data_IF_119508129307
#
_entry.id   IF_119508129307
#
_cell.length_a   1.000
_cell.length_b   1.000
_cell.length_c   1.000
_cell.angle_alpha   90.00
_cell.angle_beta   90.00
_cell.angle_gamma   90.00
#
_symmetry.space_group_name_H-M   'P 1'
#
loop_
_entity.id
_entity.type
_entity.pdbx_description
1 polymer ?
#
# COMPACT_ATOMS: atom_id res chain seq x y z
N UNK A 1 59.38 -25.99 -25.30
CA UNK A 1 58.68 -26.28 -23.99
C UNK A 1 58.04 -25.10 -23.61
N UNK A 2 56.71 -24.64 -24.46
CA UNK A 2 55.78 -23.68 -24.58
C UNK A 2 54.72 -24.21 -23.20
N UNK A 3 53.94 -23.90 -22.43
CA UNK A 3 53.36 -24.12 -21.61
C UNK A 3 52.10 -22.69 -21.58
N UNK A 4 51.05 -23.08 -22.14
CA UNK A 4 50.17 -22.00 -22.32
C UNK A 4 49.13 -21.97 -21.02
N UNK A 5 48.54 -21.15 -20.45
CA UNK A 5 47.93 -21.46 -19.58
C UNK A 5 46.71 -21.06 -19.58
N UNK A 6 45.61 -21.89 -19.97
CA UNK A 6 44.26 -21.60 -20.34
C UNK A 6 43.39 -20.79 -19.02
N UNK A 7 42.73 -19.77 -19.37
CA UNK A 7 42.04 -19.19 -18.17
C UNK A 7 40.53 -19.72 -18.36
N UNK A 8 40.27 -20.63 -17.56
CA UNK A 8 39.05 -21.02 -17.88
C UNK A 8 37.96 -20.09 -17.01
N UNK A 9 36.95 -19.62 -18.15
CA UNK A 9 36.01 -18.33 -17.93
C UNK A 9 34.66 -19.32 -17.26
N UNK A 10 34.71 -18.97 -15.78
CA UNK A 10 33.18 -19.35 -14.60
C UNK A 10 32.10 -18.76 -15.25
N UNK A 11 31.50 -19.58 -16.11
CA UNK A 11 30.15 -19.07 -16.43
C UNK A 11 28.67 -18.79 -15.06
N UNK A 12 28.57 -17.81 -14.74
CA UNK A 12 27.69 -17.31 -13.67
C UNK A 12 26.32 -17.96 -14.53
N UNK A 13 25.32 -18.63 -13.83
CA UNK A 13 24.38 -19.12 -14.23
C UNK A 13 23.22 -18.56 -13.69
N UNK A 14 22.85 -17.36 -14.09
CA UNK A 14 21.59 -16.89 -13.61
C UNK A 14 20.68 -17.97 -13.27
N UNK A 15 19.79 -17.72 -12.26
CA UNK A 15 18.52 -18.15 -12.39
C UNK A 15 17.70 -17.74 -13.19
N UNK A 16 16.55 -19.18 -13.42
CA UNK A 16 16.14 -18.11 -14.70
C UNK A 16 14.90 -17.72 -14.14
N UNK A 17 13.74 -16.84 -14.62
CA UNK A 17 12.44 -15.55 -14.16
C UNK A 17 10.97 -16.48 -13.69
N UNK A 18 11.26 -17.75 -14.41
CA UNK A 18 10.59 -18.70 -14.42
C UNK A 18 10.60 -19.57 -12.49
N UNK A 19 11.42 -19.48 -12.44
CA UNK A 19 12.31 -20.44 -10.95
C UNK A 19 11.92 -19.35 -9.96
N UNK A 20 11.89 -17.96 -10.14
CA UNK A 20 11.79 -16.94 -8.82
C UNK A 20 10.40 -16.53 -9.06
N UNK A 21 9.88 -16.69 -10.57
CA UNK A 21 8.08 -16.52 -10.17
C UNK A 21 7.42 -17.77 -9.50
N UNK A 22 7.60 -18.92 -9.72
CA UNK A 22 7.31 -20.05 -8.98
C UNK A 22 7.68 -20.20 -7.46
N UNK A 23 8.60 -19.95 -6.69
CA UNK A 23 9.28 -19.53 -5.57
C UNK A 23 8.31 -18.75 -4.75
N UNK A 24 8.12 -17.40 -5.64
CA UNK A 24 7.53 -15.93 -4.94
C UNK A 24 5.65 -16.68 -5.06
N UNK A 25 5.06 -17.68 -6.02
CA UNK A 25 3.82 -17.86 -5.35
C UNK A 25 3.88 -18.98 -4.92
N UNK A 26 4.80 -19.67 -4.39
CA UNK A 26 4.90 -20.84 -3.13
C UNK A 26 4.92 -20.18 -1.70
N UNK A 27 6.17 -19.29 -1.76
CA UNK A 27 6.02 -18.18 -0.52
C UNK A 27 4.91 -17.31 -0.46
N UNK A 28 3.65 -17.09 -1.35
CA UNK A 28 2.71 -16.40 -1.37
C UNK A 28 1.71 -17.37 -1.14
N UNK A 29 1.24 -18.51 -0.88
CA UNK A 29 0.50 -19.37 -0.93
C UNK A 29 0.66 -19.92 0.06
N UNK A 30 1.60 -20.10 0.53
CA UNK A 30 2.02 -20.29 2.11
C UNK A 30 1.65 -19.24 3.27
N UNK A 31 2.21 -18.08 2.77
CA UNK A 31 1.81 -16.91 3.84
C UNK A 31 0.18 -16.80 4.02
N UNK A 32 -0.22 -16.83 2.57
CA UNK A 32 -2.19 -16.48 2.47
C UNK A 32 -3.17 -17.82 3.20
N UNK A 33 -2.38 -19.10 3.38
CA UNK A 33 -2.37 -20.11 4.03
C UNK A 33 -2.37 -19.87 5.73
N UNK A 34 -1.37 -19.59 6.00
CA UNK A 34 -1.06 -19.34 7.43
C UNK A 34 -1.55 -18.00 7.94
N UNK A 35 -2.32 -16.96 7.37
CA UNK A 35 -3.43 -15.72 7.68
C UNK A 35 -4.87 -16.36 8.08
N UNK A 36 -5.24 -17.34 6.83
CA UNK A 36 -6.38 -17.97 7.58
C UNK A 36 -6.42 -18.94 8.67
N UNK A 37 -5.20 -19.89 9.15
CA UNK A 37 -5.36 -20.69 9.98
C UNK A 37 -5.48 -19.59 11.36
N UNK A 38 -4.84 -18.53 11.52
CA UNK A 38 -4.84 -17.77 12.04
C UNK A 38 -5.96 -16.95 12.46
N UNK A 39 -6.76 -16.76 11.71
CA UNK A 39 -8.41 -16.21 11.58
C UNK A 39 -8.87 -16.93 12.18
N UNK A 40 -8.96 -18.46 11.67
CA UNK A 40 -9.88 -19.41 12.04
C UNK A 40 -9.34 -20.06 14.16
N UNK A 41 -8.24 -19.70 13.70
CA UNK A 41 -7.59 -20.74 15.52
C UNK A 41 -8.18 -18.61 16.43
N UNK A 42 -8.32 -17.76 15.92
CA UNK A 42 -8.51 -16.28 16.69
C UNK A 42 -10.20 -16.39 17.21
N UNK A 43 -10.88 -16.98 15.75
CA UNK A 43 -12.18 -16.97 16.29
C UNK A 43 -12.77 -18.10 17.08
N UNK A 44 -12.20 -19.48 16.61
CA UNK A 44 -12.53 -20.55 17.62
C UNK A 44 -11.83 -20.02 19.19
N UNK A 45 -10.65 -19.50 19.35
CA UNK A 45 -10.44 -19.27 20.67
C UNK A 45 -11.16 -17.92 21.55
N UNK A 46 -12.10 -17.39 20.39
CA UNK A 46 -12.90 -16.08 20.73
C UNK A 46 -14.20 -16.84 21.31
N UNK A 47 -15.16 -18.04 20.86
CA UNK A 47 -15.88 -18.54 21.68
C UNK A 47 -15.85 -19.39 22.65
N UNK A 48 -16.81 -18.95 23.96
CA UNK A 48 -17.16 -19.68 25.42
C UNK A 48 -16.89 -20.76 25.50
N UNK A 49 -16.42 -21.88 26.44
CA UNK A 49 -16.36 -23.20 26.09
C UNK A 49 -17.71 -23.65 25.93
N UNK A 50 -18.61 -23.27 26.99
CA UNK A 50 -20.23 -23.69 26.19
C UNK A 50 -20.56 -23.40 24.61
N UNK A 51 -20.52 -22.62 23.25
CA UNK A 51 -19.95 -22.53 22.16
C UNK A 51 -19.22 -23.26 21.56
N UNK A 52 -18.21 -23.63 21.64
CA UNK A 52 -17.07 -24.71 21.45
C UNK A 52 -17.40 -25.90 21.91
N UNK A 53 -18.45 -26.48 23.04
CA UNK A 53 -19.07 -27.67 23.38
C UNK A 53 -20.39 -27.85 22.45
N UNK A 54 -21.43 -26.71 21.88
CA UNK A 54 -22.32 -26.88 20.62
C UNK A 54 -21.93 -27.18 19.65
N UNK A 55 -20.58 -26.79 19.13
CA UNK A 55 -20.20 -27.23 17.98
C UNK A 55 -19.30 -28.29 17.84
N UNK A 56 -19.40 -29.06 19.12
CA UNK A 56 -18.64 -30.09 19.06
C UNK A 56 -17.09 -30.18 19.63
N UNK A 57 -16.48 -29.21 19.79
CA UNK A 57 -14.91 -29.47 19.75
C UNK A 57 -14.47 -28.71 21.11
N UNK A 58 -13.79 -29.11 21.69
CA UNK A 58 -12.44 -28.75 23.11
C UNK A 58 -11.19 -27.51 22.94
N UNK A 59 -11.50 -26.55 23.54
CA UNK A 59 -10.37 -25.65 23.49
C UNK A 59 -9.12 -26.51 23.31
N UNK A 60 -8.76 -27.74 24.04
CA UNK A 60 -7.23 -28.32 23.38
C UNK A 60 -7.24 -29.29 21.85
N UNK A 61 -8.33 -28.96 21.65
CA UNK A 61 -8.20 -29.61 20.12
C UNK A 61 -8.08 -28.68 19.04
N UNK A 62 -8.33 -27.39 19.18
CA UNK A 62 -8.43 -25.70 18.49
C UNK A 62 -7.25 -26.28 17.13
N UNK A 63 -5.93 -26.46 17.99
CA UNK A 63 -5.00 -26.44 17.31
C UNK A 63 -4.43 -27.66 16.38
N UNK A 64 -5.60 -28.58 16.85
CA UNK A 64 -5.46 -29.82 16.17
C UNK A 64 -6.21 -29.99 14.82
N UNK A 65 -7.57 -29.09 14.72
CA UNK A 65 -8.56 -28.74 13.76
C UNK A 65 -8.16 -27.63 12.92
N UNK A 66 -7.54 -26.63 13.36
CA UNK A 66 -6.78 -25.64 12.23
C UNK A 66 -5.63 -26.36 11.35
N UNK A 67 -5.07 -27.54 12.28
CA UNK A 67 -4.02 -28.40 11.04
C UNK A 67 -4.16 -29.36 10.43
N UNK A 68 -5.54 -29.88 10.68
CA UNK A 68 -6.52 -30.77 9.64
C UNK A 68 -7.12 -30.34 8.64
N UNK A 69 -7.27 -29.41 8.67
CA UNK A 69 -8.39 -28.84 6.93
C UNK A 69 -7.03 -28.65 5.87
N UNK A 70 -6.06 -29.59 5.80
CA UNK A 70 -5.21 -29.32 4.71
C UNK A 70 -4.16 -30.41 4.21
N UNK A 71 -4.74 -31.89 4.23
CA UNK A 71 -3.71 -32.67 3.52
C UNK A 71 -4.45 -33.69 2.68
N UNK A 72 -4.07 -33.29 1.26
CA UNK A 72 -3.40 -34.25 0.52
C UNK A 72 -2.13 -33.72 0.42
N UNK A 73 -0.96 -34.89 0.93
CA UNK A 73 0.33 -34.81 0.43
C UNK A 73 0.72 -36.04 -0.52
N UNK A 74 1.61 -36.07 -0.93
CA UNK A 74 2.30 -37.46 -1.53
C UNK A 74 3.96 -37.10 -0.90
N UNK A 75 4.22 -37.98 0.00
CA UNK A 75 5.28 -38.59 0.86
C UNK A 75 6.71 -38.47 -0.09
N UNK A 76 8.10 -37.62 1.33
CA UNK A 76 9.48 -38.34 1.50
C UNK A 76 10.24 -37.37 1.91
N UNK A 77 11.33 -38.13 2.66
CA UNK A 77 12.24 -38.57 3.61
C UNK A 77 13.21 -37.33 4.13
N UNK A 78 13.32 -37.59 5.54
CA UNK A 78 13.96 -37.06 6.78
C UNK A 78 15.26 -37.93 6.32
N UNK A 79 16.31 -36.81 6.68
CA UNK A 79 17.49 -36.66 7.62
C UNK A 79 18.87 -35.45 7.73
N UNK A 80 18.18 -34.51 6.57
CA UNK A 80 19.63 -32.92 6.94
C UNK A 80 18.69 -32.01 8.10
N UNK A 81 17.20 -32.14 8.43
CA UNK A 81 16.76 -31.16 8.45
C UNK A 81 16.51 -30.80 10.13
N UNK A 82 16.96 -30.84 10.98
CA UNK A 82 17.33 -30.76 12.49
C UNK A 82 17.89 -29.41 12.93
N UNK A 83 18.77 -28.94 12.55
CA UNK A 83 19.86 -27.48 12.53
C UNK A 83 19.26 -26.82 11.99
N UNK A 84 18.78 -26.71 10.56
CA UNK A 84 18.21 -25.49 9.50
C UNK A 84 16.89 -25.64 9.96
N UNK A 85 15.91 -26.67 10.55
CA UNK A 85 14.68 -26.54 11.12
C UNK A 85 14.19 -25.54 12.18
N UNK A 86 15.17 -25.59 13.41
CA UNK A 86 15.60 -24.77 14.60
C UNK A 86 15.92 -23.28 13.97
N UNK A 87 16.75 -22.86 13.18
CA UNK A 87 17.49 -21.83 12.86
C UNK A 87 16.21 -20.88 12.19
N UNK A 88 15.69 -21.49 11.30
CA UNK A 88 14.19 -21.45 10.46
C UNK A 88 13.05 -20.89 11.40
N UNK A 89 13.13 -22.25 12.43
CA UNK A 89 11.87 -22.01 13.38
C UNK A 89 12.07 -20.14 14.47
N UNK A 90 13.20 -20.11 14.92
CA UNK A 90 13.82 -19.01 15.53
C UNK A 90 13.31 -17.45 14.79
N UNK A 91 13.79 -17.93 13.30
CA UNK A 91 13.66 -16.77 12.58
C UNK A 91 12.21 -16.49 12.31
N UNK A 92 11.77 -17.79 12.05
CA UNK A 92 9.73 -17.56 12.03
C UNK A 92 9.13 -16.82 13.15
N UNK A 93 9.85 -17.02 14.16
CA UNK A 93 9.10 -16.35 15.38
C UNK A 93 9.39 -14.94 15.53
N UNK A 94 10.85 -14.87 15.11
CA UNK A 94 10.88 -13.02 15.25
C UNK A 94 10.15 -12.76 14.13
N UNK A 95 10.17 -12.98 13.50
CA UNK A 95 9.35 -12.40 12.26
C UNK A 95 7.84 -12.31 11.96
N UNK A 96 7.63 -13.43 12.86
CA UNK A 96 6.06 -13.35 13.34
C UNK A 96 6.04 -12.08 14.68
N UNK A 97 6.87 -11.95 15.24
CA UNK A 97 6.51 -10.89 16.12
C UNK A 97 6.42 -9.29 15.13
N UNK A 98 7.60 -9.40 14.86
CA UNK A 98 7.74 -8.33 13.97
C UNK A 98 6.44 -7.92 12.57
N UNK A 99 6.25 -8.68 12.19
CA UNK A 99 5.09 -8.74 11.48
C UNK A 99 3.83 -8.52 12.30
N UNK A 100 3.68 -9.05 13.19
CA UNK A 100 2.20 -9.01 13.80
C UNK A 100 2.11 -7.32 14.75
N UNK A 101 2.87 -6.85 14.84
CA UNK A 101 3.35 -5.29 15.61
C UNK A 101 2.89 -4.32 13.87
N UNK A 102 3.68 -4.34 12.89
CA UNK A 102 3.12 -3.73 11.69
C UNK A 102 1.92 -3.74 10.90
N UNK A 103 1.52 -5.76 11.31
CA UNK A 103 -0.02 -5.91 10.74
C UNK A 103 -0.88 -5.40 11.79
N UNK A 104 -0.91 -4.97 12.95
CA UNK A 104 -1.40 -4.30 14.02
C UNK A 104 -1.65 -3.11 13.92
N UNK A 105 -0.53 -1.89 13.19
CA UNK A 105 -0.41 -0.95 13.10
C UNK A 105 -0.58 -0.74 11.63
N UNK A 106 -1.17 -1.32 11.05
CA UNK A 106 -1.96 -1.07 9.33
C UNK A 106 -3.42 -1.16 9.94
N UNK A 107 -4.08 -2.42 10.29
CA UNK A 107 -5.48 -2.49 11.11
C UNK A 107 -6.35 -1.65 11.44
N UNK A 108 -5.26 -1.24 12.86
CA UNK A 108 -5.27 0.80 13.42
C UNK A 108 -5.88 1.40 12.55
N UNK A 109 -4.96 1.61 11.45
CA UNK A 109 -5.15 3.03 10.79
C UNK A 109 -5.98 2.85 9.98
N UNK A 110 -6.14 1.73 9.03
CA UNK A 110 -7.20 1.50 8.14
C UNK A 110 -8.90 1.54 9.39
N UNK A 111 -8.93 1.12 10.48
CA UNK A 111 -9.68 1.29 11.58
C UNK A 111 -9.95 2.97 12.09
N UNK A 112 -8.76 3.35 12.47
CA UNK A 112 -8.83 4.57 12.19
C UNK A 112 -9.50 5.61 10.81
N UNK A 113 -9.09 5.52 10.16
CA UNK A 113 -9.66 6.00 8.68
C UNK A 113 -11.09 5.05 8.28
N UNK A 114 -11.30 4.42 8.63
CA UNK A 114 -13.35 3.95 8.82
C UNK A 114 -14.03 4.74 9.63
N UNK A 115 -13.52 4.24 11.04
CA UNK A 115 -13.93 5.08 12.15
C UNK A 115 -14.03 6.69 12.01
N UNK A 116 -12.92 7.10 11.33
CA UNK A 116 -12.83 8.75 11.15
C UNK A 116 -14.16 9.09 10.15
N UNK A 117 -13.92 8.50 9.29
CA UNK A 117 -14.83 8.22 7.96
C UNK A 117 -16.36 8.31 8.39
N UNK A 118 -16.25 7.11 9.04
CA UNK A 118 -17.75 6.51 10.22
C UNK A 118 -18.27 7.75 11.20
N UNK A 119 -17.45 8.34 11.98
CA UNK A 119 -17.60 8.69 13.58
C UNK A 119 -18.11 10.54 12.93
N UNK A 120 -17.80 11.46 11.97
CA UNK A 120 -18.13 12.34 11.62
C UNK A 120 -19.05 13.26 11.34
N UNK A 121 -20.12 13.38 11.68
CA UNK A 121 -21.32 14.12 10.82
C UNK A 121 -21.40 15.36 12.11
N UNK A 122 -20.07 15.80 12.38
CA UNK A 122 -20.26 17.12 13.41
C UNK A 122 -19.23 17.83 12.44
N UNK A 123 -19.44 19.48 12.60
CA UNK A 123 -18.22 20.19 11.72
C UNK A 123 -16.80 20.13 11.56
N UNK A 124 -16.46 19.81 10.59
CA UNK A 124 -15.33 20.15 10.62
C UNK A 124 -14.76 21.91 10.71
N UNK A 125 -13.89 22.25 11.56
CA UNK A 125 -13.18 24.11 11.80
C UNK A 125 -13.22 24.48 10.13
N UNK A 126 -13.91 25.41 9.80
CA UNK A 126 -14.02 25.93 8.60
C UNK A 126 -13.13 26.09 7.48
N UNK A 127 -12.49 25.09 6.85
CA UNK A 127 -11.92 25.14 5.53
C UNK A 127 -13.05 25.45 4.72
N UNK A 128 -12.55 26.46 3.85
CA UNK A 128 -13.36 27.45 3.45
C UNK A 128 -14.20 26.26 2.10
N UNK A 129 -15.48 26.29 2.63
CA UNK A 129 -16.65 25.71 2.15
C UNK A 129 -17.12 26.30 0.88
N UNK A 130 -16.20 27.06 0.76
CA UNK A 130 -16.43 27.85 -1.28
C UNK A 130 -15.56 26.56 -2.14
N UNK A 131 -16.54 26.29 -2.97
CA UNK A 131 -15.70 25.44 -3.96
C UNK A 131 -15.10 26.15 -4.68
N UNK A 132 -13.91 25.45 -5.06
CA UNK A 132 -13.06 25.43 -5.78
C UNK A 132 -13.48 25.81 -7.85
N UNK A 133 -13.30 27.12 -8.21
CA UNK A 133 -13.81 27.25 -9.27
C UNK A 133 -12.51 26.88 -10.17
N UNK A 134 -11.27 26.61 -10.13
CA UNK A 134 -10.20 26.43 -11.27
C UNK A 134 -8.93 25.65 -10.18
N UNK A 135 -8.54 24.99 -10.80
CA UNK A 135 -6.98 24.17 -10.10
C UNK A 135 -5.79 25.33 -9.92
N UNK A 136 -6.18 26.44 -10.86
CA UNK A 136 -5.16 27.68 -10.56
C UNK A 136 -5.30 28.59 -9.62
N UNK A 137 -6.08 28.92 -9.15
CA UNK A 137 -6.49 29.27 -7.40
C UNK A 137 -6.19 28.47 -6.36
N UNK A 138 -5.98 27.46 -6.72
CA UNK A 138 -5.32 26.40 -5.40
C UNK A 138 -3.84 26.74 -5.45
N UNK A 139 -3.62 27.02 -3.95
CA UNK A 139 -2.11 27.10 -3.37
C UNK A 139 -1.38 25.69 -3.49
N UNK A 140 -0.42 25.92 -4.32
CA UNK A 140 0.56 24.64 -3.88
C UNK A 140 0.78 24.52 -2.47
N UNK A 141 0.03 23.32 -1.86
CA UNK A 141 0.55 22.55 -1.05
C UNK A 141 1.61 22.08 -0.50
N UNK A 142 2.79 21.24 -1.46
CA UNK A 142 3.89 21.16 -1.19
C UNK A 142 4.43 20.45 -2.74
N UNK A 143 5.69 20.75 -2.57
CA UNK A 143 6.35 20.44 -3.48
C UNK A 143 7.58 19.51 -3.15
N UNK A 144 7.51 18.14 -4.11
CA UNK A 144 8.08 16.94 -3.23
C UNK A 144 8.89 16.43 -4.88
N UNK A 145 10.15 15.85 -4.86
CA UNK A 145 11.10 15.31 -5.22
C UNK A 145 10.64 13.82 -6.09
N UNK A 146 10.17 13.71 -7.11
CA UNK A 146 10.00 12.15 -8.03
C UNK A 146 11.75 11.67 -8.78
N UNK A 147 11.27 10.47 -9.37
CA UNK A 147 12.42 9.82 -9.95
C UNK A 147 14.15 9.78 -9.12
N UNK A 148 13.64 9.78 -8.08
CA UNK A 148 14.95 9.49 -6.77
C UNK A 148 15.52 8.28 -6.54
N UNK A 149 14.42 7.38 -7.00
CA UNK A 149 15.04 5.62 -6.83
C UNK A 149 15.21 5.18 -7.92
N UNK A 150 15.74 3.93 -8.04
CA UNK A 150 16.10 3.21 -9.46
C UNK A 150 15.19 1.76 -9.16
N UNK A 151 14.65 1.63 -8.56
CA UNK A 151 13.50 0.21 -8.16
C UNK A 151 12.83 0.28 -7.10
N UNK A 152 11.33 -0.39 -7.67
CA UNK A 152 10.72 -0.59 -6.11
C UNK A 152 11.42 -1.08 -5.02
N UNK A 153 12.56 -1.84 -4.89
CA UNK A 153 12.39 -2.51 -3.72
C UNK A 153 13.45 -1.26 -2.82
N UNK A 154 14.17 -0.11 -3.82
CA UNK A 154 15.45 0.60 -3.08
C UNK A 154 14.13 1.55 -2.39
N UNK A 155 13.33 2.15 -3.03
CA UNK A 155 11.93 2.17 -2.47
C UNK A 155 11.48 1.98 -1.12
N UNK A 156 10.77 0.78 -1.36
CA UNK A 156 10.63 0.16 -0.18
C UNK A 156 11.78 -0.06 0.64
N UNK A 157 12.68 -0.39 0.65
CA UNK A 157 13.90 -0.14 1.77
C UNK A 157 14.09 1.27 2.49
N UNK A 158 13.62 2.00 1.31
CA UNK A 158 13.84 3.70 2.09
C UNK A 158 12.46 3.74 3.03
N UNK A 159 11.32 3.20 2.53
CA UNK A 159 10.43 3.21 3.61
C UNK A 159 10.38 2.53 4.71
N UNK A 160 10.82 1.52 4.76
CA UNK A 160 11.44 0.78 5.50
C UNK A 160 12.25 1.15 7.13
N UNK A 161 13.16 2.27 6.49
CA UNK A 161 14.25 2.63 7.47
C UNK A 161 13.83 4.47 7.74
N UNK A 162 12.86 4.37 7.66
CA UNK A 162 12.05 5.66 8.29
C UNK A 162 11.22 4.98 9.11
N UNK A 163 11.03 3.50 9.29
CA UNK A 163 9.42 3.02 9.94
C UNK A 163 8.19 3.38 9.67
N UNK A 164 8.24 3.39 8.32
CA UNK A 164 7.00 3.40 7.66
C UNK A 164 5.76 1.98 7.03
N UNK A 165 4.82 2.30 8.05
CA UNK A 165 4.55 0.95 7.59
C UNK A 165 3.66 0.70 5.86
N UNK A 166 3.80 -0.10 5.85
CA UNK A 166 2.98 -0.20 4.26
C UNK A 166 2.38 -1.29 4.28
N UNK A 167 1.06 -0.95 4.15
CA UNK A 167 -0.23 -1.94 4.05
C UNK A 167 0.01 -3.02 3.12
N UNK A 168 -0.82 -3.83 3.17
CA UNK A 168 -0.59 -5.19 2.05
C UNK A 168 -1.32 -5.05 1.04
N UNK A 169 -2.90 -4.10 0.85
CA UNK A 169 -3.26 -3.75 -0.90
C UNK A 169 -2.14 -2.73 -1.30
N UNK A 170 -1.57 -1.59 -0.18
CA UNK A 170 -0.15 -1.20 -0.76
C UNK A 170 0.75 -1.50 -1.38
N UNK A 171 1.67 -2.34 -0.76
CA UNK A 171 2.39 -3.74 -0.48
C UNK A 171 2.44 -4.44 -1.80
N UNK A 172 1.25 -5.31 -1.71
CA UNK A 172 0.51 -5.84 -3.71
C UNK A 172 1.27 -4.46 -4.87
N UNK A 173 0.18 -3.81 -4.66
CA UNK A 173 0.25 -2.65 -5.81
C UNK A 173 1.76 -1.97 -6.09
N UNK A 174 2.70 -1.87 -5.17
CA UNK A 174 3.83 -1.86 -5.13
C UNK A 174 4.68 -2.84 -6.00
N UNK A 175 4.60 -3.98 -5.90
CA UNK A 175 4.85 -4.69 -6.24
C UNK A 175 4.42 -5.01 -8.11
N UNK A 176 3.40 -4.38 -7.85
CA UNK A 176 2.64 -4.94 -9.68
C UNK A 176 3.50 -4.56 -10.79
N UNK A 177 3.84 -4.78 -12.00
CA UNK A 177 4.53 -4.31 -13.06
C UNK A 177 3.97 -2.83 -13.97
N UNK A 178 2.40 -2.51 -13.19
CA UNK A 178 1.77 -1.57 -13.75
C UNK A 178 2.36 0.04 -12.47
N UNK A 179 2.90 -0.82 -11.29
CA UNK A 179 3.19 0.72 -10.66
C UNK A 179 4.78 0.82 -11.39
N UNK A 180 5.24 2.19 -11.85
CA UNK A 180 6.44 2.30 -12.64
C UNK A 180 6.61 3.94 -11.43
N UNK A 181 8.37 3.89 -11.54
CA UNK A 181 9.12 4.74 -10.79
C UNK A 181 9.51 6.14 -12.25
N UNK A 182 9.81 6.76 -12.03
CA UNK A 182 10.47 7.99 -12.80
C UNK A 182 11.59 7.59 -12.80
N UNK A 183 12.24 7.21 -14.25
CA UNK A 183 14.15 7.43 -14.54
C UNK A 183 14.72 9.07 -14.33
N UNK A 184 13.34 10.24 -14.54
CA UNK A 184 13.89 11.17 -14.31
C UNK A 184 13.41 11.68 -13.08
N UNK A 185 14.45 12.77 -12.71
CA UNK A 185 14.43 13.50 -10.95
C UNK A 185 13.74 14.65 -11.58
N UNK A 186 12.21 15.19 -10.94
CA UNK A 186 11.75 16.48 -11.42
C UNK A 186 11.02 16.76 -10.09
N UNK A 187 10.96 18.05 -9.76
CA UNK A 187 9.96 18.59 -8.83
C UNK A 187 8.38 18.30 -9.37
N UNK A 188 7.73 18.07 -8.00
CA UNK A 188 6.15 18.19 -8.62
C UNK A 188 5.80 18.68 -7.58
N UNK A 189 4.43 19.92 -8.05
CA UNK A 189 3.64 20.48 -7.16
C UNK A 189 2.73 19.54 -6.89
N UNK A 190 2.44 19.67 -6.04
CA UNK A 190 1.15 18.60 -4.94
C UNK A 190 0.13 20.06 -4.78
N UNK A 191 -1.27 19.90 -4.92
CA UNK A 191 -2.03 20.10 -4.18
C UNK A 191 -3.36 19.26 -3.63
N UNK A 192 -3.27 19.49 -2.68
CA UNK A 192 -4.68 18.96 -1.48
C UNK A 192 -5.80 19.74 -1.04
N UNK A 193 -6.52 18.80 -1.79
CA UNK A 193 -8.05 19.21 -1.52
C UNK A 193 -9.29 18.44 -1.18
N UNK A 194 -10.26 18.91 -0.24
CA UNK A 194 -11.06 17.85 -0.15
C UNK A 194 -12.38 17.82 -1.08
N UNK A 195 -12.83 16.69 -0.85
CA UNK A 195 -14.00 16.34 -1.71
C UNK A 195 -15.03 17.02 -1.85
N UNK A 196 -15.67 17.79 -0.42
CA UNK A 196 -16.06 19.01 0.08
C UNK A 196 -15.53 20.20 -0.75
N UNK A 197 -14.12 20.73 -0.91
CA UNK A 197 -13.79 21.83 -1.57
C UNK A 197 -14.22 21.53 -3.25
N UNK A 198 -14.35 20.71 -3.45
CA UNK A 198 -14.32 20.32 -5.37
C UNK A 198 -15.92 20.72 -5.59
N UNK A 199 -16.94 20.91 -4.72
CA UNK A 199 -17.93 21.05 -4.98
C UNK A 199 -19.31 19.91 -4.36
N UNK A 200 -18.83 18.83 -3.91
CA UNK A 200 -19.74 17.81 -3.41
C UNK A 200 -20.15 18.51 -2.22
N UNK A 201 -21.75 18.32 -1.86
CA UNK A 201 -22.23 18.78 -0.51
C UNK A 201 -23.10 17.58 0.27
N UNK A 202 -23.18 16.08 -0.59
CA UNK A 202 -23.90 15.42 0.77
C UNK A 202 -22.32 14.84 1.32
N UNK A 203 -22.79 13.79 1.99
CA UNK A 203 -22.13 12.52 2.67
C UNK A 203 -20.63 12.01 2.42
N UNK A 204 -20.98 12.02 1.10
CA UNK A 204 -20.11 11.13 0.37
C UNK A 204 -20.51 11.27 -1.27
N UNK A 205 -19.54 10.74 -2.12
CA UNK A 205 -19.54 11.40 -3.89
C UNK A 205 -18.65 9.84 -4.08
N UNK A 206 -19.00 9.62 -5.42
CA UNK A 206 -18.29 8.42 -6.39
C UNK A 206 -17.38 8.88 -6.39
N UNK A 207 -15.89 7.96 -6.16
CA UNK A 207 -14.39 7.97 -6.73
C UNK A 207 -14.11 8.83 -8.35
N UNK A 208 -15.18 8.30 -9.26
CA UNK A 208 -15.93 8.59 -10.72
C UNK A 208 -16.01 10.18 -10.65
N UNK A 209 -17.06 10.45 -10.12
CA UNK A 209 -17.48 11.99 -10.19
C UNK A 209 -16.26 12.58 -9.26
N UNK A 210 -15.74 12.39 -8.67
CA UNK A 210 -14.67 13.16 -7.91
C UNK A 210 -13.45 13.47 -9.04
N UNK A 211 -12.79 12.32 -9.45
CA UNK A 211 -12.23 12.22 -10.89
C UNK A 211 -12.52 13.42 -11.78
N UNK A 212 -14.21 13.12 -12.34
CA UNK A 212 -14.29 13.85 -13.22
C UNK A 212 -14.42 15.61 -13.06
N UNK A 213 -15.02 15.87 -11.92
CA UNK A 213 -15.11 17.08 -11.03
C UNK A 213 -13.45 17.82 -10.81
N UNK A 214 -12.67 16.88 -10.68
CA UNK A 214 -10.67 17.42 -10.25
C UNK A 214 -10.52 17.57 -11.80
N UNK A 215 -10.77 16.97 -12.60
CA UNK A 215 -10.30 17.19 -14.21
C UNK A 215 -11.03 18.28 -14.86
N UNK A 216 -12.17 18.43 -14.86
CA UNK A 216 -12.90 19.48 -14.69
C UNK A 216 -12.58 20.74 -14.42
N UNK A 217 -11.62 20.90 -13.54
CA UNK A 217 -11.17 22.00 -12.42
C UNK A 217 -9.99 22.04 -13.19
N UNK A 218 -9.28 21.45 -13.51
CA UNK A 218 -7.75 21.09 -14.39
C UNK A 218 -6.78 20.75 -13.11
N UNK A 219 -7.15 19.69 -12.01
CA UNK A 219 -6.23 19.18 -11.71
C UNK A 219 -6.11 17.87 -12.84
N UNK A 220 -4.32 17.48 -12.32
CA UNK A 220 -4.51 16.47 -13.27
C UNK A 220 -3.64 15.08 -12.06
N UNK A 221 -3.78 14.47 -12.37
CA UNK A 221 -4.06 13.10 -11.79
C UNK A 221 -2.42 12.89 -11.69
N UNK A 222 -2.08 12.41 -10.62
CA UNK A 222 -0.55 11.92 -9.79
C UNK A 222 -0.11 10.73 -10.50
N UNK A 223 1.45 10.42 -10.91
CA UNK A 223 1.76 9.13 -11.03
C UNK A 223 1.70 8.07 -9.73
N UNK A 224 1.87 7.71 -9.79
CA UNK A 224 1.57 6.26 -8.28
C UNK A 224 2.81 6.38 -7.40
N UNK A 225 4.00 6.76 -8.23
CA UNK A 225 4.66 7.21 -7.47
C UNK A 225 5.08 8.04 -6.63
N UNK A 226 4.19 8.93 -6.40
CA UNK A 226 4.10 10.30 -5.74
C UNK A 226 3.27 9.92 -4.32
N UNK A 227 2.90 8.74 -4.22
CA UNK A 227 2.06 8.24 -2.53
C UNK A 227 3.64 7.77 -1.88
N UNK A 228 4.33 6.73 -2.22
CA UNK A 228 5.34 6.47 -1.90
C UNK A 228 6.77 7.62 -1.93
N UNK A 229 6.92 8.28 -2.64
CA UNK A 229 7.85 9.69 -2.80
C UNK A 229 7.16 10.75 -1.93
N UNK A 230 6.16 11.14 -1.48
CA UNK A 230 5.48 11.99 -0.35
C UNK A 230 5.82 11.88 0.73
N UNK A 231 5.63 10.21 0.77
CA UNK A 231 5.73 9.14 2.40
C UNK A 231 7.66 9.97 2.84
N UNK A 232 8.13 9.35 2.12
CA UNK A 232 9.56 9.97 2.37
C UNK A 232 10.32 10.73 2.65
N UNK A 233 9.07 12.46 1.92
CA UNK A 233 9.54 13.36 2.02
C UNK A 233 8.29 14.53 3.22
N UNK A 234 7.23 13.82 3.50
CA UNK A 234 6.72 14.53 4.51
C UNK A 234 6.36 13.55 6.14
N UNK A 235 7.85 13.88 7.18
CA UNK A 235 7.90 13.09 7.81
C UNK A 235 6.85 13.57 9.32
N UNK A 236 6.85 14.80 8.94
CA UNK A 236 5.77 15.78 9.92
C UNK A 236 4.67 15.81 10.21
N UNK A 237 4.11 14.69 9.08
CA UNK A 237 2.29 14.77 9.47
C UNK A 237 1.58 14.50 10.21
N UNK A 238 0.39 15.61 10.38
CA UNK A 238 0.02 15.33 12.09
C UNK A 238 -0.93 14.12 11.53
N UNK A 239 -1.11 13.76 13.03
CA UNK A 239 -1.90 12.77 13.38
C UNK A 239 -3.41 12.96 12.98
N UNK A 240 -4.13 11.56 12.50
CA UNK A 240 -5.70 11.53 11.92
C UNK A 240 -5.51 12.14 10.81
N UNK A 241 -4.39 13.05 10.13
CA UNK A 241 -4.21 13.00 8.66
C UNK A 241 -4.18 11.96 7.48
N UNK A 242 -5.04 11.92 6.80
CA UNK A 242 -5.14 10.91 5.11
C UNK A 242 -5.31 11.26 4.45
N UNK A 243 -4.58 11.47 3.08
CA UNK A 243 -4.51 11.94 1.81
C UNK A 243 -4.33 10.98 1.06
N UNK A 244 -5.22 11.09 0.27
CA UNK A 244 -5.58 9.96 -1.11
C UNK A 244 -4.54 10.26 -1.96
N UNK A 245 -3.94 9.61 -2.88
CA UNK A 245 -3.64 10.40 -3.99
C UNK A 245 -4.10 10.34 -4.91
N UNK A 246 -4.79 11.42 -5.64
CA UNK A 246 -5.73 10.77 -7.00
C UNK A 246 -4.51 10.72 -8.33
N UNK A 247 -4.32 9.74 -8.60
CA UNK A 247 -3.82 8.52 -9.24
C UNK A 247 -5.06 7.89 -9.93
N UNK A 248 -4.28 6.88 -11.57
CA UNK A 248 -5.21 5.85 -11.96
C UNK A 248 -4.87 4.96 -10.63
N UNK A 249 -6.00 4.11 -10.79
CA UNK A 249 -5.86 2.80 -9.73
C UNK A 249 -5.09 1.90 -10.40
N UNK A 250 -4.30 1.03 -9.46
CA UNK A 250 -3.79 -0.01 -9.91
C UNK A 250 -3.81 -1.53 -9.39
N UNK A 251 -4.47 -2.50 -10.04
CA UNK A 251 -5.24 -3.29 -9.98
C UNK A 251 -4.23 -4.29 -9.41
N UNK A 252 -4.68 -5.46 -8.02
CA UNK A 252 -4.01 -6.31 -7.36
C UNK A 252 -3.90 -7.60 -8.57
N UNK A 253 -3.44 -8.34 -7.70
CA UNK A 253 -3.06 -9.56 -8.27
C UNK A 253 -4.66 -10.44 -8.96
N UNK A 254 -5.27 -9.92 -7.56
CA UNK A 254 -6.72 -10.63 -7.63
C UNK A 254 -7.78 -9.45 -8.99
N UNK A 255 -7.31 -8.42 -9.21
CA UNK A 255 -7.75 -6.97 -10.27
C UNK A 255 -8.97 -6.30 -9.30
N UNK A 256 -8.71 -6.44 -8.27
CA UNK A 256 -9.00 -5.53 -7.31
C UNK A 256 -8.26 -3.86 -7.81
N UNK A 257 -9.23 -2.61 -7.99
CA UNK A 257 -8.33 -1.55 -8.10
C UNK A 257 -7.95 -0.84 -6.82
N UNK A 258 -6.81 -0.37 -6.88
CA UNK A 258 -6.55 0.22 -5.29
C UNK A 258 -5.84 1.31 -5.51
N UNK A 259 -5.91 2.60 -4.82
CA UNK A 259 -5.18 3.67 -5.02
C UNK A 259 -4.63 3.89 -3.38
N UNK A 260 -3.39 4.75 -3.31
CA UNK A 260 -2.47 5.14 -2.24
C UNK A 260 -3.06 6.03 -1.62
N UNK A 261 -2.94 6.13 -0.32
CA UNK A 261 -3.33 7.06 1.03
C UNK A 261 -1.37 6.91 1.81
N UNK A 262 -1.33 8.39 2.23
CA UNK A 262 -0.18 8.69 2.66
C UNK A 262 -0.91 8.61 4.26
N UNK A 263 -0.90 8.53 5.28
CA UNK A 263 -1.62 8.63 6.59
C UNK A 263 -0.36 8.78 7.76
N UNK A 264 -1.12 9.29 8.85
CA UNK A 264 -0.26 9.23 10.53
C UNK A 264 -1.43 8.55 10.95
N UNK A 265 -1.98 7.21 11.46
CA UNK A 265 -2.55 6.92 12.05
C UNK A 265 -2.69 6.65 13.80
N UNK A 266 -1.62 7.32 14.25
CA UNK A 266 -1.16 7.56 15.70
C UNK A 266 -0.03 6.58 15.97
N UNK A 267 0.04 5.72 15.53
CA UNK A 267 1.03 4.56 15.88
C UNK A 267 2.17 5.31 14.73
N UNK A 268 2.03 5.73 13.81
CA UNK A 268 3.84 6.14 13.22
C UNK A 268 2.93 6.36 11.55
N UNK A 269 3.92 6.80 10.85
CA UNK A 269 3.73 7.07 9.38
C UNK A 269 3.43 5.72 8.74
N UNK A 270 2.44 5.96 7.77
CA UNK A 270 1.61 4.63 6.89
C UNK A 270 1.60 5.09 5.36
N UNK A 271 1.72 3.76 4.96
CA UNK A 271 1.00 4.07 3.44
C UNK A 271 0.00 2.94 3.22
N UNK A 272 -1.14 3.11 2.58
CA UNK A 272 -2.35 2.03 2.87
C UNK A 272 -2.91 2.15 1.46
N UNK A 273 -3.01 0.89 0.99
CA UNK A 273 -4.64 1.20 0.04
C UNK A 273 -5.73 1.43 0.15
N UNK A 274 -6.10 2.15 -0.14
CA UNK A 274 -7.61 2.38 -0.95
C UNK A 274 -8.40 1.87 -1.57
N UNK A 275 -9.79 1.54 -1.54
CA UNK A 275 -10.50 0.84 -2.86
C UNK A 275 -10.48 2.23 -3.64
N UNK A 276 -10.11 1.54 -4.83
CA UNK A 276 -10.23 2.38 -6.16
C UNK A 276 -10.93 2.26 -6.97
N UNK A 277 -12.29 1.40 -6.67
CA UNK A 277 -13.50 0.80 -7.78
C UNK A 277 -14.33 2.82 -8.34
N UNK A 278 -14.54 2.75 -8.97
CA UNK A 278 -15.58 4.14 -9.52
C UNK A 278 -16.31 4.50 -9.06
N UNK A 279 -17.24 3.13 -8.67
CA UNK A 279 -18.60 3.24 -7.34
C UNK A 279 -17.93 3.99 -6.25
N UNK A 280 -16.82 3.34 -5.57
CA UNK A 280 -16.06 3.58 -4.22
C UNK A 280 -16.72 4.79 -3.58
N UNK A 281 -17.95 4.85 -2.44
CA UNK A 281 -18.19 6.07 -1.99
C UNK A 281 -17.26 6.61 -1.03
N UNK A 282 -17.00 7.83 -1.52
CA UNK A 282 -15.90 8.57 -0.62
C UNK A 282 -16.35 9.76 -0.26
N UNK A 283 -16.29 9.85 1.39
CA UNK A 283 -16.76 10.90 1.96
C UNK A 283 -16.00 12.26 1.77
N UNK A 284 -17.16 13.16 1.95
CA UNK A 284 -16.87 14.94 1.11
C UNK A 284 -15.75 15.26 2.43
N UNK A 285 -15.07 14.84 3.68
CA UNK A 285 -14.50 15.36 4.06
C UNK A 285 -12.87 14.58 3.83
N UNK A 286 -12.70 13.85 3.00
CA UNK A 286 -11.35 13.09 2.39
C UNK A 286 -11.02 14.01 1.40
N UNK A 287 -9.63 13.98 1.90
CA UNK A 287 -8.68 14.81 0.61
C UNK A 287 -7.74 14.02 0.09
N UNK A 288 -8.11 14.65 -1.37
CA UNK A 288 -7.20 14.27 -2.16
C UNK A 288 -5.91 15.34 -2.96
N UNK A 289 -4.96 14.45 -3.09
CA UNK A 289 -3.76 15.29 -3.52
C UNK A 289 -3.69 15.08 -4.79
N UNK A 290 -3.77 16.02 -6.07
CA UNK A 290 -3.32 15.78 -7.15
C UNK A 290 -2.27 16.60 -7.26
N UNK A 291 -1.66 16.93 -8.96
CA UNK A 291 -0.86 17.34 -9.10
C UNK A 291 -1.29 18.45 -9.80
N UNK A 292 -0.34 19.80 -9.73
CA UNK A 292 -0.78 20.77 -10.44
C UNK A 292 -0.47 21.29 -12.08
N UNK A 293 -1.36 20.69 -13.10
CA UNK A 293 -0.36 21.18 -13.94
C UNK A 293 0.33 21.75 -14.43
N UNK A 294 1.87 21.46 -14.62
CA UNK A 294 2.52 22.21 -15.59
C UNK A 294 2.06 23.29 -16.08
N UNK A 295 2.12 24.66 -15.62
CA UNK A 295 1.89 26.17 -17.02
C UNK A 295 2.61 26.07 -17.98
N UNK A 296 1.60 25.47 -19.11
CA UNK A 296 2.06 25.12 -20.85
C UNK A 296 3.12 26.13 -20.83
N UNK A 297 4.75 25.96 -21.39
CA UNK A 297 5.73 26.52 -21.89
C UNK A 297 5.30 27.24 -22.92
N UNK A 298 4.28 27.31 -23.52
CA UNK A 298 3.79 28.00 -24.42
C UNK A 298 3.56 29.29 -24.75
N UNK A 299 2.95 29.72 -23.21
CA UNK A 299 2.53 30.93 -22.88
C UNK A 299 3.63 32.10 -22.82
N UNK A 300 4.60 31.39 -22.13
CA UNK A 300 6.21 32.54 -22.20
C UNK A 300 6.41 32.46 -23.14
N UNK A 301 6.87 31.71 -24.49
CA UNK A 301 7.70 31.93 -25.49
C UNK A 301 7.01 32.40 -26.86
N UNK A 302 5.57 32.85 -26.71
CA UNK A 302 4.58 33.97 -27.74
C UNK A 302 4.60 35.32 -26.52
N UNK A 303 5.30 35.41 -25.51
CA UNK A 303 5.36 36.53 -24.99
C UNK A 303 6.48 37.33 -25.49
N UNK A 304 7.85 36.56 -25.67
CA UNK A 304 8.90 36.68 -25.52
C UNK A 304 9.10 37.01 -27.59
N UNK A 305 7.90 36.77 -28.41
CA UNK A 305 8.12 36.67 -30.13
C UNK A 305 7.42 37.61 -30.30
N UNK A 306 6.59 38.83 -29.15
CA UNK A 306 5.97 39.50 -30.21
C UNK A 306 6.87 41.17 -29.63
#
# INVERSE_FOLDING_TARGET
MSAIYSAARMRRTAASPQQAISLFQRLRSAWQERRRRRGVQADLSALSDRELMDIGTTRGEIDYIASQRSIARPHRSSAQRIGDALVILLLFNVFSLISADRARAQCTAQDVLRNHLAVKAAPAAPGSQIPISSAADVSVWKTILIGTFADSFALRRAMDAIGCGVGNSADEILARPAFSLSDKKAEVQLVAVSVAELGFQGETASLRDIYARAQGLGFGLAAAEIAPQLRLQYLDQPIGEFLTIGMEPIRTWAGEPVLLTVANGGAGLILIGQDGHDDAQISVISRFVFVRPDKPASAEAAAMAR
#
